data_IF_431115976033
#
_entry.id   IF_431115976033
#
_cell.length_a   1.000
_cell.length_b   1.000
_cell.length_c   1.000
_cell.angle_alpha   90.00
_cell.angle_beta   90.00
_cell.angle_gamma   90.00
#
_symmetry.space_group_name_H-M   'P 1'
#
loop_
_entity.id
_entity.type
_entity.pdbx_description
1 polymer ?
#
# COMPACT_ATOMS: atom_id res chain seq x y z
N UNK A 1 -17.66 6.47 -12.19
CA UNK A 1 -17.20 6.15 -11.04
C UNK A 1 -17.20 4.64 -10.26
N UNK A 2 -15.79 4.40 -9.86
CA UNK A 2 -16.21 2.89 -8.84
C UNK A 2 -16.97 3.40 -7.29
N UNK A 3 -17.89 3.20 -7.04
CA UNK A 3 -18.00 2.48 -5.49
C UNK A 3 -17.17 2.08 -4.48
N UNK A 4 -16.83 2.41 -3.73
CA UNK A 4 -15.85 1.91 -2.85
C UNK A 4 -16.42 1.61 -1.46
N UNK A 5 -17.44 1.83 -1.24
CA UNK A 5 -18.68 1.32 0.22
C UNK A 5 -18.84 0.18 0.26
N UNK A 6 -18.05 -0.79 -0.34
CA UNK A 6 -17.85 -2.27 -0.06
C UNK A 6 -16.94 -2.67 0.15
N UNK A 7 -15.70 -1.79 0.29
CA UNK A 7 -14.19 -1.80 1.11
C UNK A 7 -14.23 -1.29 2.48
N UNK A 8 -15.17 -0.32 2.41
CA UNK A 8 -14.92 0.69 4.06
C UNK A 8 -16.36 0.03 5.01
N UNK A 9 -16.64 -0.68 4.22
CA UNK A 9 -17.07 -1.77 5.19
C UNK A 9 -16.56 -3.23 5.52
N UNK A 10 -15.59 -3.68 5.22
CA UNK A 10 -14.78 -4.69 5.20
C UNK A 10 -14.40 -4.99 6.66
N UNK A 11 -14.79 -5.79 7.35
CA UNK A 11 -14.06 -6.48 8.26
C UNK A 11 -12.81 -7.41 7.94
N UNK A 12 -12.14 -7.69 9.27
CA UNK A 12 -11.28 -8.94 9.24
C UNK A 12 -11.59 -10.49 8.74
N UNK A 13 -13.26 -10.78 9.43
CA UNK A 13 -13.53 -12.17 9.29
C UNK A 13 -14.27 -12.25 8.08
N UNK A 14 -14.51 -11.05 7.32
CA UNK A 14 -15.15 -11.33 6.15
C UNK A 14 -14.27 -11.94 4.83
N UNK A 15 -12.62 -11.44 5.38
CA UNK A 15 -11.70 -12.16 4.56
C UNK A 15 -11.23 -13.77 5.61
N UNK A 16 -11.72 -14.12 6.31
CA UNK A 16 -11.25 -15.02 7.16
C UNK A 16 -9.86 -14.70 8.25
N UNK A 17 -9.62 -13.55 8.38
CA UNK A 17 -8.85 -13.23 9.45
C UNK A 17 -9.36 -13.15 10.89
N UNK A 18 -8.25 -13.56 11.38
CA UNK A 18 -8.07 -13.49 13.38
C UNK A 18 -6.99 -13.12 13.71
N UNK A 19 -7.05 -12.11 14.50
CA UNK A 19 -5.71 -11.43 15.27
C UNK A 19 -5.21 -12.34 15.93
N UNK A 20 -5.67 -13.59 16.21
CA UNK A 20 -5.15 -14.81 17.10
C UNK A 20 -3.88 -15.62 15.78
N UNK A 21 -3.95 -15.18 14.33
CA UNK A 21 -3.21 -15.89 13.39
C UNK A 21 -1.91 -16.02 13.51
N UNK A 22 -1.17 -17.33 12.92
CA UNK A 22 0.31 -17.28 13.29
C UNK A 22 1.40 -16.02 12.48
N UNK A 23 0.48 -15.60 11.51
CA UNK A 23 1.42 -14.44 10.41
C UNK A 23 1.65 -13.49 11.22
N UNK A 24 1.03 -13.26 12.34
CA UNK A 24 0.58 -11.86 13.10
C UNK A 24 1.61 -11.82 13.98
N UNK A 25 2.22 -13.17 14.81
CA UNK A 25 2.88 -12.88 15.88
C UNK A 25 4.39 -12.77 15.90
N UNK A 26 4.94 -11.60 16.77
CA UNK A 26 6.76 -11.76 16.58
C UNK A 26 7.25 -12.79 16.56
N UNK A 27 8.34 -13.25 15.88
CA UNK A 27 9.11 -14.18 15.95
C UNK A 27 10.07 -13.57 16.41
N UNK A 28 10.80 -14.21 17.58
CA UNK A 28 12.11 -13.55 17.55
C UNK A 28 12.97 -14.18 16.49
N UNK A 29 13.31 -13.56 15.56
CA UNK A 29 14.58 -13.30 14.52
C UNK A 29 15.28 -12.98 14.77
N UNK A 30 16.42 -13.16 13.95
CA UNK A 30 17.99 -12.17 13.77
C UNK A 30 17.65 -11.20 12.55
N UNK A 31 16.35 -10.55 12.26
CA UNK A 31 16.01 -9.81 11.04
C UNK A 31 14.71 -9.50 11.20
N UNK A 32 14.55 -8.63 10.17
CA UNK A 32 13.37 -8.18 9.61
C UNK A 32 12.01 -9.19 9.69
N UNK A 33 11.15 -9.29 10.64
CA UNK A 33 9.91 -10.04 10.80
C UNK A 33 9.11 -10.69 9.80
N UNK A 34 9.16 -11.65 8.55
CA UNK A 34 8.32 -11.78 7.86
C UNK A 34 7.32 -11.63 7.59
N UNK A 35 6.74 -11.06 6.47
CA UNK A 35 5.58 -10.99 5.86
C UNK A 35 4.82 -11.75 5.10
N UNK A 36 3.38 -12.19 5.24
CA UNK A 36 2.67 -13.40 4.85
C UNK A 36 1.94 -11.98 3.83
N UNK A 37 1.91 -13.25 2.36
CA UNK A 37 0.89 -12.94 1.44
C UNK A 37 -0.28 -13.48 1.01
N UNK A 38 -1.25 -13.02 1.30
CA UNK A 38 -2.73 -14.20 0.73
C UNK A 38 -2.99 -13.50 0.09
N UNK A 39 -2.97 -14.38 -1.41
CA UNK A 39 -3.20 -14.12 -2.10
C UNK A 39 -5.17 -14.46 -2.57
N UNK A 40 -5.93 -13.29 -2.84
CA UNK A 40 -7.55 -13.46 -2.86
C UNK A 40 -8.32 -13.92 -4.75
N UNK A 41 -7.60 -13.31 -5.37
CA UNK A 41 -8.03 -13.16 -6.57
C UNK A 41 -6.82 -12.24 -7.67
N UNK A 42 -6.87 -13.03 -9.36
CA UNK A 42 -6.39 -12.05 -10.17
C UNK A 42 -6.91 -12.12 -11.33
N UNK A 43 -6.85 -11.41 -11.83
CA UNK A 43 -7.11 -11.24 -13.35
C UNK A 43 -6.47 -10.01 -14.29
N UNK A 44 -6.58 -9.98 -15.89
CA UNK A 44 -5.92 -9.09 -16.37
C UNK A 44 -5.91 -7.88 -16.55
N UNK A 45 -7.62 -7.31 -15.25
CA UNK A 45 -7.70 -6.12 -14.80
C UNK A 45 -7.43 -5.85 -13.31
N UNK A 46 -7.35 -6.75 -12.72
CA UNK A 46 -6.96 -6.18 -11.47
C UNK A 46 -6.39 -7.83 -10.45
N UNK A 47 -5.20 -7.25 -9.47
CA UNK A 47 -5.10 -8.07 -8.16
C UNK A 47 -6.13 -7.63 -7.07
N UNK A 48 -6.53 -8.79 -6.38
CA UNK A 48 -6.62 -8.60 -4.85
C UNK A 48 -5.55 -9.35 -3.98
N UNK A 49 -5.39 -9.11 -3.06
CA UNK A 49 -4.32 -9.59 -2.04
C UNK A 49 -3.76 -8.95 -1.23
N UNK A 50 -4.16 -9.81 0.33
CA UNK A 50 -3.61 -9.15 1.73
C UNK A 50 -2.52 -9.57 2.16
N UNK A 51 -1.76 -8.24 2.77
CA UNK A 51 -0.06 -8.35 3.26
C UNK A 51 -0.69 -8.62 4.94
N UNK A 52 -0.17 -9.82 5.40
CA UNK A 52 -0.16 -10.00 6.83
C UNK A 52 1.37 -9.71 7.21
N UNK A 53 1.39 -8.48 8.02
CA UNK A 53 2.68 -8.33 8.52
C UNK A 53 2.45 -8.18 10.13
N UNK A 54 3.18 -8.84 10.66
CA UNK A 54 4.24 -8.68 12.42
C UNK A 54 4.41 -7.23 12.39
N UNK A 55 4.35 -7.01 13.79
CA UNK A 55 5.14 -6.33 14.77
C UNK A 55 6.50 -5.83 14.03
N UNK A 56 6.84 -4.31 13.53
CA UNK A 56 8.01 -4.36 12.95
C UNK A 56 8.63 -4.82 11.51
N UNK A 57 7.25 -5.40 10.84
CA UNK A 57 7.89 -5.92 9.73
C UNK A 57 7.75 -4.67 9.18
N UNK A 58 8.43 -4.39 7.54
CA UNK A 58 8.38 -3.18 6.88
C UNK A 58 8.05 -3.95 5.37
N UNK A 59 7.76 -3.33 4.43
CA UNK A 59 7.80 -3.34 3.43
C UNK A 59 8.29 -2.15 2.53
N UNK A 60 9.56 -2.20 2.15
CA UNK A 60 10.59 -1.33 1.38
C UNK A 60 9.56 -0.37 0.58
N UNK A 61 10.31 0.93 0.21
CA UNK A 61 10.32 1.75 -0.33
C UNK A 61 9.66 1.07 -1.85
N UNK A 62 8.98 1.20 -2.75
CA UNK A 62 8.55 0.44 -4.23
C UNK A 62 6.96 1.33 -4.81
N UNK A 63 7.30 1.25 -6.41
CA UNK A 63 6.80 1.92 -6.90
C UNK A 63 5.60 1.26 -7.71
N UNK A 64 5.06 1.94 -8.13
CA UNK A 64 3.49 1.20 -9.29
C UNK A 64 3.18 1.46 -10.16
N UNK A 65 3.83 1.55 -11.16
CA UNK A 65 3.69 2.51 -12.61
C UNK A 65 2.75 1.09 -13.47
N UNK A 66 2.07 2.60 -13.77
CA UNK A 66 0.63 2.90 -14.79
C UNK A 66 -0.74 2.17 -13.60
N UNK A 67 -0.64 1.60 -12.17
CA UNK A 67 -1.16 1.31 -11.61
C UNK A 67 -2.19 2.31 -10.36
N UNK A 68 -3.23 1.85 -10.57
CA UNK A 68 -4.16 2.73 -9.87
C UNK A 68 -3.85 1.12 -8.05
N UNK A 69 -3.82 1.88 -7.14
CA UNK A 69 -3.60 0.99 -6.08
C UNK A 69 -4.75 1.32 -4.90
N UNK A 70 -5.70 0.91 -4.26
CA UNK A 70 -6.37 1.01 -3.19
C UNK A 70 -5.83 -0.14 -1.77
N UNK A 71 -5.80 0.43 -1.16
CA UNK A 71 -5.37 0.24 0.05
C UNK A 71 -5.85 0.09 1.56
N UNK A 72 -6.58 -0.68 1.89
CA UNK A 72 -7.13 -0.68 3.71
C UNK A 72 -6.50 -1.52 4.61
N UNK A 73 -6.49 -0.91 5.25
CA UNK A 73 -5.98 -1.39 7.27
C UNK A 73 -7.08 -2.11 7.40
N UNK A 74 -7.30 -3.64 7.61
CA UNK A 74 -8.56 -4.07 8.24
C UNK A 74 -8.42 -4.41 9.88
N UNK A 75 -7.51 -4.05 10.27
CA UNK A 75 -6.68 -4.02 11.40
C UNK A 75 -5.68 -3.61 12.15
N UNK A 76 -5.25 -2.91 13.18
CA UNK A 76 -3.50 -2.77 13.64
C UNK A 76 -3.43 -1.26 12.89
N UNK A 77 -1.99 -1.09 13.27
CA UNK A 77 -1.92 0.26 12.93
C UNK A 77 -0.44 0.42 12.14
N UNK A 78 -0.57 1.25 11.39
CA UNK A 78 0.23 1.35 9.95
C UNK A 78 0.97 2.40 10.05
N UNK A 79 2.30 3.03 9.82
CA UNK A 79 3.23 3.90 9.36
C UNK A 79 3.30 4.21 8.12
N UNK A 80 2.82 5.00 7.14
CA UNK A 80 2.93 5.21 6.27
C UNK A 80 3.76 6.14 5.21
N UNK A 81 4.44 6.01 4.22
CA UNK A 81 4.81 7.19 3.83
C UNK A 81 4.97 6.71 2.56
N UNK A 82 4.64 7.93 1.15
CA UNK A 82 4.38 7.66 -0.19
C UNK A 82 4.86 9.20 -0.55
N UNK A 83 5.48 8.77 -2.32
CA UNK A 83 6.19 9.71 -2.61
C UNK A 83 5.68 9.86 -4.08
N UNK A 84 5.34 11.06 -4.51
CA UNK A 84 4.97 11.36 -5.94
C UNK A 84 6.69 11.79 -6.60
N UNK A 85 6.84 11.22 -7.80
CA UNK A 85 7.56 12.26 -8.23
C UNK A 85 7.26 13.59 -8.78
N UNK A 86 8.30 14.63 -8.54
CA UNK A 86 8.12 15.95 -9.50
C UNK A 86 8.25 16.00 -10.47
N UNK A 87 7.38 16.35 -11.16
CA UNK A 87 8.08 17.09 -12.83
C UNK A 87 7.98 18.49 -13.02
N UNK A 88 9.39 18.82 -13.18
CA UNK A 88 9.75 19.94 -13.56
C UNK A 88 9.12 19.85 -15.14
N UNK A 89 8.34 20.93 -14.88
CA UNK A 89 7.48 21.45 -15.80
C UNK A 89 8.27 23.53 -15.98
N UNK A 90 9.41 23.08 -16.99
CA UNK A 90 9.92 24.42 -17.42
C UNK A 90 8.37 25.21 -17.91
N UNK A 91 8.07 25.82 -17.21
CA UNK A 91 7.25 26.88 -18.32
C UNK A 91 7.75 27.93 -18.75
N UNK A 92 8.43 27.91 -19.69
CA UNK A 92 9.31 28.96 -21.02
C UNK A 92 8.00 28.55 -22.03
N UNK A 93 7.85 29.88 -21.81
CA UNK A 93 7.31 30.79 -23.15
C UNK A 93 8.27 30.49 -24.27
N UNK A 94 7.51 29.83 -25.52
CA UNK A 94 7.84 29.64 -26.86
C UNK A 94 9.52 29.62 -27.02
N UNK A 95 10.06 28.25 -27.02
CA UNK A 95 10.94 27.77 -28.52
C UNK A 95 11.15 26.27 -27.92
N UNK A 96 10.89 25.70 -29.26
CA UNK A 96 10.85 24.34 -29.81
C UNK A 96 11.67 22.89 -28.68
N UNK A 97 10.74 22.02 -28.16
CA UNK A 97 11.77 21.00 -27.11
C UNK A 97 12.52 19.82 -28.02
N UNK A 98 13.50 19.28 -27.37
CA UNK A 98 14.63 18.54 -27.65
C UNK A 98 13.79 18.13 -26.53
N UNK A 99 13.81 16.68 -26.81
CA UNK A 99 13.10 15.58 -25.48
C UNK A 99 14.21 14.76 -24.72
N UNK A 100 15.09 15.84 -24.41
CA UNK A 100 16.50 14.65 -23.94
C UNK A 100 16.74 14.78 -22.61
N UNK A 101 16.27 15.91 -21.56
CA UNK A 101 16.69 16.02 -20.76
C UNK A 101 15.78 16.43 -19.14
N UNK A 102 14.85 15.50 -18.88
CA UNK A 102 14.11 15.95 -17.49
C UNK A 102 15.03 15.23 -16.63
N UNK A 103 15.59 15.90 -15.40
CA UNK A 103 16.28 15.81 -14.12
C UNK A 103 15.42 15.96 -13.25
N UNK A 104 14.81 14.88 -12.58
CA UNK A 104 14.30 14.34 -11.72
C UNK A 104 14.78 15.01 -10.24
N UNK A 105 14.41 15.85 -9.72
CA UNK A 105 15.44 16.47 -8.75
C UNK A 105 14.66 16.85 -7.52
N UNK A 106 13.10 16.39 -7.23
CA UNK A 106 12.16 16.86 -5.84
C UNK A 106 11.76 15.46 -5.74
N UNK A 107 11.23 15.47 -4.52
CA UNK A 107 10.29 14.16 -4.45
C UNK A 107 9.07 14.88 -3.36
N UNK A 108 7.92 15.15 -3.55
CA UNK A 108 6.80 14.99 -2.47
C UNK A 108 6.70 14.05 -1.16
N UNK A 109 6.56 14.37 -0.33
CA UNK A 109 6.36 13.34 0.90
C UNK A 109 5.63 13.59 1.00
N UNK A 110 4.43 12.44 1.63
CA UNK A 110 3.39 12.67 1.97
C UNK A 110 3.89 11.34 3.30
N UNK A 111 3.38 11.58 4.55
CA UNK A 111 3.96 10.70 5.82
C UNK A 111 2.40 11.16 6.62
N UNK A 112 2.02 9.63 6.92
CA UNK A 112 0.20 9.69 7.88
C UNK A 112 0.67 8.23 8.66
N UNK A 113 -0.18 8.54 9.94
CA UNK A 113 -0.51 7.16 10.52
C UNK A 113 -1.73 6.55 10.04
N UNK A 114 -1.82 5.87 9.73
CA UNK A 114 -3.06 5.09 9.52
C UNK A 114 -3.39 3.74 11.05
N UNK A 115 -4.36 4.36 11.83
CA UNK A 115 -4.79 3.55 12.67
C UNK A 115 -6.44 3.09 12.49
N UNK A 116 -6.72 1.52 12.69
CA UNK A 116 -7.88 1.07 12.92
C UNK A 116 -8.79 1.58 14.04
N UNK A 117 -9.57 2.32 14.11
CA UNK A 117 -10.69 2.77 15.25
C UNK A 117 -10.78 1.45 16.16
N UNK A 118 -10.72 0.22 15.84
CA UNK A 118 -11.84 -0.79 16.76
C UNK A 118 -11.08 -2.15 17.18
N UNK A 119 -9.94 -2.25 17.38
CA UNK A 119 -9.06 -3.37 18.17
C UNK A 119 -8.06 -2.93 19.21
N UNK A 120 -8.14 -2.90 20.57
CA UNK A 120 -7.35 -2.74 21.65
C UNK A 120 -5.92 -2.96 20.79
N UNK A 121 -4.58 -2.90 21.03
CA UNK A 121 -3.70 -3.54 21.63
C UNK A 121 -3.28 -4.55 20.73
N UNK A 122 -3.13 -4.74 19.26
CA UNK A 122 -1.91 -5.57 19.13
C UNK A 122 -1.77 -5.22 17.03
N UNK A 123 -0.56 -5.19 17.07
CA UNK A 123 -0.46 -5.21 15.46
C UNK A 123 -0.30 -5.87 14.53
N UNK A 124 -1.53 -5.92 13.62
CA UNK A 124 -1.35 -6.65 12.93
C UNK A 124 -2.30 -6.33 11.25
N UNK A 125 -1.04 -6.41 10.49
CA UNK A 125 -1.18 -5.21 9.28
C UNK A 125 -2.14 -6.39 8.72
N UNK A 126 -2.82 -5.89 7.89
CA UNK A 126 -3.80 -6.42 6.75
C UNK A 126 -3.95 -5.59 5.49
N UNK A 127 -3.33 -5.27 4.89
CA UNK A 127 -3.80 -4.00 3.65
C UNK A 127 -4.20 -4.88 2.54
N UNK A 128 -5.36 -4.85 2.27
CA UNK A 128 -6.10 -5.41 1.36
C UNK A 128 -5.51 -4.11 0.15
N UNK A 129 -4.64 -5.12 -1.06
CA UNK A 129 -4.44 -4.38 -1.98
C UNK A 129 -5.15 -4.60 -3.46
N UNK A 130 -5.98 -3.68 -3.85
CA UNK A 130 -6.67 -3.32 -5.15
C UNK A 130 -5.92 -2.56 -6.39
N UNK A 131 -5.18 -3.65 -7.27
CA UNK A 131 -4.03 -3.02 -8.27
C UNK A 131 -5.00 -3.07 -9.29
N UNK A 132 -5.05 -2.00 -10.22
CA UNK A 132 -5.93 -1.84 -11.67
C UNK A 132 -4.89 -1.27 -12.54
N UNK A 133 -4.78 -2.72 -13.36
CA UNK A 133 -3.68 -2.43 -14.46
C UNK A 133 -4.16 -1.31 -15.56
N UNK A 134 -3.74 -0.64 -15.73
CA UNK A 134 -4.08 0.41 -17.12
C UNK A 134 -4.50 -0.21 -18.19
N UNK A 135 -5.16 -0.44 -19.24
CA UNK A 135 -5.71 -0.98 -20.17
C UNK A 135 -5.30 0.13 -21.11
#
# INVERSE_FOLDING_TARGET
MINFSCVDGMQPADVGLSPAMPYFKTVETEGAPPITYLHLYECNKFSIGIFCLPPSAVIPLHNHPGMTVFSKLLFGTMHIKSYDWVTDVPHSTNQNPNPSNCKISQVQLDCSDFTCKKTPETIFLTNLFISFFST
#
